data_IF_844748013496
#
_entry.id   IF_844748013496
#
_cell.length_a   1.000
_cell.length_b   1.000
_cell.length_c   1.000
_cell.angle_alpha   90.00
_cell.angle_beta   90.00
_cell.angle_gamma   90.00
#
_symmetry.space_group_name_H-M   'P 1'
#
loop_
_entity.id
_entity.type
_entity.pdbx_description
1 polymer ?
#
# COMPACT_ATOMS: atom_id res chain seq x y z
N UNK A 1 -6.71 1.98 -13.60
CA UNK A 1 -6.24 0.44 -13.84
C UNK A 1 -5.12 0.67 -13.52
N UNK A 2 -4.46 -0.51 -13.02
CA UNK A 2 -2.82 -0.92 -12.16
C UNK A 2 -3.11 -2.47 -12.28
N UNK A 3 -2.45 -3.19 -13.10
CA UNK A 3 -2.32 -4.39 -13.13
C UNK A 3 -3.70 -5.17 -14.11
N UNK A 4 -4.31 -4.50 -14.66
CA UNK A 4 -5.72 -5.06 -14.95
C UNK A 4 -6.46 -4.59 -13.60
N UNK A 5 -6.55 -4.25 -12.57
CA UNK A 5 -7.49 -4.41 -11.51
C UNK A 5 -7.47 -2.79 -11.39
N UNK A 6 -9.53 -2.42 -11.00
CA UNK A 6 -9.48 -1.08 -10.36
C UNK A 6 -8.98 -0.78 -8.96
N UNK A 7 -7.76 0.07 -9.14
CA UNK A 7 -7.90 0.23 -7.58
C UNK A 7 -8.33 1.67 -6.92
N UNK A 8 -8.98 1.32 -5.82
CA UNK A 8 -9.38 2.52 -5.19
C UNK A 8 -8.27 3.90 -4.27
N UNK A 9 -8.04 5.05 -4.63
CA UNK A 9 -7.17 5.40 -3.54
C UNK A 9 -8.47 6.49 -3.04
N UNK A 10 -7.87 6.37 -1.41
CA UNK A 10 -8.58 6.88 -0.37
C UNK A 10 -7.49 7.81 0.39
N UNK A 11 -7.93 9.17 -0.23
CA UNK A 11 -7.26 10.26 0.40
C UNK A 11 -7.22 10.71 1.78
N UNK A 12 -6.04 10.10 2.80
CA UNK A 12 -6.68 9.82 4.14
C UNK A 12 -5.45 10.37 5.16
N UNK A 13 -5.15 12.03 5.03
CA UNK A 13 -4.30 12.29 5.69
C UNK A 13 -4.15 11.88 7.31
N UNK A 14 -5.10 11.53 8.27
CA UNK A 14 -5.17 11.39 9.50
C UNK A 14 -4.44 9.72 9.10
N UNK A 15 -3.99 9.08 8.49
CA UNK A 15 -2.62 7.76 8.79
C UNK A 15 -1.61 8.88 8.34
N UNK A 16 -0.37 7.84 9.02
CA UNK A 16 0.94 9.02 9.01
C UNK A 16 1.31 8.73 7.68
N UNK A 17 1.20 7.14 7.68
CA UNK A 17 1.79 6.06 6.12
C UNK A 17 0.92 5.92 5.17
N UNK A 18 1.11 5.46 3.96
CA UNK A 18 0.25 4.67 2.83
C UNK A 18 -0.05 3.48 2.87
N UNK A 19 -0.62 3.45 2.93
CA UNK A 19 -1.46 1.73 3.39
C UNK A 19 -1.45 1.02 2.22
N UNK A 20 -1.54 0.11 1.31
CA UNK A 20 -2.15 -1.12 0.34
C UNK A 20 -3.06 -2.21 0.91
N UNK A 21 -3.82 -2.80 0.44
CA UNK A 21 -4.20 -3.77 1.21
C UNK A 21 -3.02 -5.04 -0.01
N UNK A 22 -3.48 -6.26 0.49
CA UNK A 22 -2.65 -7.52 0.11
C UNK A 22 -2.58 -7.43 -1.49
N UNK A 23 -4.13 -7.27 -1.95
CA UNK A 23 -4.64 -7.34 -3.03
C UNK A 23 -4.04 -5.92 -3.75
N UNK A 24 -4.20 -5.22 -3.12
CA UNK A 24 -3.60 -3.68 -3.86
C UNK A 24 -2.27 -3.81 -4.40
N UNK A 25 -1.45 -3.98 -2.99
CA UNK A 25 -0.45 -4.36 -3.08
C UNK A 25 0.60 -5.17 -4.10
N UNK A 26 -0.39 -6.80 -4.48
CA UNK A 26 0.16 -7.19 -5.39
C UNK A 26 0.18 -6.72 -6.46
N UNK A 27 -1.32 -5.86 -7.05
CA UNK A 27 -1.62 -5.59 -8.16
C UNK A 27 -0.51 -4.27 -9.14
N UNK A 28 0.54 -3.87 -7.60
CA UNK A 28 1.16 -2.26 -7.80
C UNK A 28 2.42 -2.95 -7.96
N UNK A 29 2.66 -3.76 -7.71
CA UNK A 29 4.14 -4.47 -7.65
C UNK A 29 3.91 -5.20 -8.98
N UNK A 30 2.94 -6.04 -9.72
CA UNK A 30 3.45 -6.57 -10.61
C UNK A 30 3.47 -5.54 -11.89
N UNK A 31 2.60 -4.37 -11.84
CA UNK A 31 3.05 -3.17 -12.62
C UNK A 31 4.42 -2.51 -12.50
N UNK A 32 4.61 -2.24 -11.32
CA UNK A 32 5.61 -1.37 -10.66
C UNK A 32 6.54 -1.35 -10.67
N UNK A 33 7.18 -3.44 -10.53
CA UNK A 33 7.61 -4.45 -10.12
C UNK A 33 8.44 -3.42 -8.96
N UNK A 34 7.20 -3.66 -7.90
CA UNK A 34 7.59 -3.45 -6.43
C UNK A 34 8.25 -4.66 -5.49
N UNK A 35 8.66 -4.50 -4.49
CA UNK A 35 9.48 -5.82 -4.11
C UNK A 35 9.20 -5.23 -2.06
N UNK A 36 9.20 -6.26 -1.43
CA UNK A 36 8.73 -5.91 -0.20
C UNK A 36 10.11 -6.02 0.43
N UNK A 37 10.54 -5.24 1.62
CA UNK A 37 11.38 -5.51 2.39
C UNK A 37 11.15 -5.15 3.61
N UNK A 38 12.23 -5.73 4.69
CA UNK A 38 12.25 -5.16 6.32
C UNK A 38 11.23 -6.18 6.89
N UNK A 39 11.29 -6.61 8.12
CA UNK A 39 10.62 -6.97 8.94
C UNK A 39 8.81 -6.63 8.59
N UNK A 40 7.66 -7.19 9.08
CA UNK A 40 6.26 -7.10 8.94
C UNK A 40 6.42 -6.27 10.64
N UNK A 41 5.55 -4.71 10.47
CA UNK A 41 5.28 -3.88 11.28
C UNK A 41 3.67 -3.80 11.38
N UNK A 42 3.70 -3.73 12.75
CA UNK A 42 1.75 -3.10 12.44
C UNK A 42 1.54 -1.39 12.40
N UNK A 43 0.51 -1.80 11.25
CA UNK A 43 0.30 -0.22 11.21
C UNK A 43 -1.75 -0.57 11.28
N UNK A 44 -2.11 1.05 11.99
CA UNK A 44 -3.68 1.15 12.33
C UNK A 44 -3.72 1.59 10.93
N UNK A 45 -5.20 0.62 10.74
CA UNK A 45 -6.03 0.48 9.89
C UNK A 45 -7.18 1.77 10.11
N UNK A 46 -7.76 1.36 11.43
CA UNK A 46 -9.10 1.91 11.75
C UNK A 46 -9.27 2.01 13.35
N UNK A 47 -9.90 2.75 14.09
CA UNK A 47 -10.31 2.73 15.12
C UNK A 47 -9.78 2.05 16.16
N UNK A 48 -8.55 1.96 16.16
CA UNK A 48 -7.52 1.02 17.27
C UNK A 48 -7.20 -0.20 16.40
N UNK A 49 -7.65 -0.79 15.25
CA UNK A 49 -7.58 -2.00 14.52
C UNK A 49 -6.16 -2.06 13.89
N UNK A 50 -5.16 -2.94 14.38
CA UNK A 50 -4.07 -2.94 13.88
C UNK A 50 -3.42 -3.82 13.04
N UNK A 51 -2.71 -4.22 11.54
CA UNK A 51 -2.65 -5.02 10.67
C UNK A 51 -1.13 -5.30 10.66
N UNK A 52 -0.32 -6.80 10.42
CA UNK A 52 0.55 -6.39 10.10
C UNK A 52 0.76 -6.23 8.31
N UNK A 53 1.83 -4.91 8.26
CA UNK A 53 2.24 -4.51 6.80
C UNK A 53 3.83 -4.69 6.68
N UNK A 54 4.14 -4.64 5.57
CA UNK A 54 5.36 -4.73 5.34
C UNK A 54 6.17 -3.36 4.54
N UNK A 55 7.16 -3.10 3.83
CA UNK A 55 7.27 -2.29 2.94
C UNK A 55 7.75 -2.26 1.71
N UNK A 56 7.42 -1.93 1.20
CA UNK A 56 7.14 -2.22 -0.33
C UNK A 56 7.85 -0.53 -1.32
N UNK A 57 9.08 -0.98 -1.85
CA UNK A 57 9.64 -0.36 -2.81
C UNK A 57 9.18 -0.43 -3.90
N UNK A 58 8.77 0.06 -5.01
CA UNK A 58 8.70 0.31 -6.18
C UNK A 58 9.99 0.41 -7.00
N UNK A 59 10.11 0.06 -8.11
CA UNK A 59 11.09 0.58 -9.24
C UNK A 59 10.70 1.78 -9.85
N UNK A 60 9.44 1.65 -10.06
CA UNK A 60 8.79 2.83 -10.86
C UNK A 60 7.56 3.59 -10.34
N UNK A 61 7.59 5.14 -9.66
CA UNK A 61 6.70 5.60 -9.07
C UNK A 61 5.38 5.63 -10.14
N UNK A 62 4.57 5.47 -8.38
CA UNK A 62 2.82 5.39 -8.83
C UNK A 62 2.68 6.95 -8.69
N UNK A 63 2.31 7.25 -9.76
CA UNK A 63 1.61 9.06 -9.98
C UNK A 63 0.51 9.35 -9.51
N UNK A 64 -0.21 9.99 -8.85
CA UNK A 64 -1.38 10.69 -8.52
C UNK A 64 -1.53 11.56 -8.77
N UNK A 65 -1.69 12.65 -10.00
CA UNK A 65 -1.59 13.76 -9.95
C UNK A 65 -0.42 14.45 -9.60
N UNK A 66 -0.39 15.24 -8.67
CA UNK A 66 0.67 16.62 -8.40
C UNK A 66 1.86 15.38 -7.00
N UNK A 67 0.96 14.15 -6.61
CA UNK A 67 1.90 13.50 -6.19
C UNK A 67 2.52 12.08 -6.67
N UNK A 68 4.02 11.58 -6.00
CA UNK A 68 3.90 10.74 -6.42
C UNK A 68 4.67 9.44 -5.09
N UNK A 69 4.20 8.40 -5.36
CA UNK A 69 4.50 7.15 -4.40
C UNK A 69 5.88 6.01 -5.04
N UNK A 70 6.71 6.24 -4.10
CA UNK A 70 7.73 5.67 -4.63
C UNK A 70 8.08 4.16 -3.46
N UNK A 71 7.34 4.40 -2.54
CA UNK A 71 7.16 2.97 -1.42
C UNK A 71 5.82 3.56 -0.19
N UNK A 72 5.34 2.44 -0.30
CA UNK A 72 4.10 2.25 0.98
C UNK A 72 4.35 1.18 1.77
N UNK A 73 3.37 1.21 2.52
CA UNK A 73 2.98 -0.48 3.21
C UNK A 73 2.05 -1.20 2.64
N UNK A 74 2.35 -2.82 2.91
CA UNK A 74 1.79 -3.70 1.77
C UNK A 74 0.79 -4.41 2.87
N UNK A 75 -0.07 -4.39 3.52
CA UNK A 75 -0.51 -5.64 4.08
C UNK A 75 -0.77 -7.09 4.11
N UNK A 76 0.33 -7.74 4.58
CA UNK A 76 0.77 -9.20 4.25
C UNK A 76 -0.60 -10.30 4.35
N UNK A 77 -1.53 -9.99 5.59
CA UNK A 77 -2.22 -10.81 6.35
C UNK A 77 -3.83 -10.73 6.09
N UNK A 78 -4.28 -10.17 5.14
CA UNK A 78 -5.63 -8.77 4.88
C UNK A 78 -5.92 -9.48 3.66
N UNK A 79 -7.15 -9.34 3.15
CA UNK A 79 -8.07 -9.61 2.57
C UNK A 79 -7.48 -9.78 0.75
N UNK A 80 -7.14 -10.93 0.50
CA UNK A 80 -6.17 -11.37 -0.50
C UNK A 80 -5.15 -12.38 -0.01
N UNK A 81 -3.93 -12.35 -1.16
CA UNK A 81 -2.35 -12.96 -0.89
C UNK A 81 -1.66 -12.09 -1.22
N UNK A 82 -0.66 -11.52 -0.36
CA UNK A 82 0.68 -10.80 -1.00
C UNK A 82 1.78 -11.60 -1.03
N UNK A 83 1.39 -13.26 -1.03
CA UNK A 83 2.57 -13.94 -1.80
C UNK A 83 3.05 -13.89 -3.39
N UNK A 84 2.25 -13.18 -3.73
CA UNK A 84 2.97 -13.25 -5.13
C UNK A 84 3.83 -11.87 -5.19
N UNK A 85 3.77 -11.29 -4.55
CA UNK A 85 4.91 -9.55 -4.51
C UNK A 85 6.71 -10.17 -4.08
N UNK A 86 7.27 -10.21 -4.80
CA UNK A 86 8.65 -10.47 -4.58
C UNK A 86 9.49 -9.62 -3.34
N UNK A 87 10.39 -10.90 -2.55
CA UNK A 87 10.90 -10.06 -1.51
C UNK A 87 12.02 -9.44 -2.38
N UNK A 88 12.91 -7.86 -1.42
CA UNK A 88 14.23 -7.42 -2.21
C UNK A 88 15.09 -8.78 -1.30
N UNK A 89 15.79 -8.67 -2.23
CA UNK A 89 17.46 -9.52 -1.59
C UNK A 89 17.29 -9.35 -0.57
N UNK A 90 17.51 -10.05 0.82
CA UNK A 90 17.85 -9.93 2.11
C UNK A 90 19.22 -9.36 1.96
N UNK A 91 19.23 -8.38 2.87
CA UNK A 91 20.42 -7.47 3.64
C UNK A 91 21.00 -8.69 4.39
N UNK A 92 22.08 -9.38 4.62
CA UNK A 92 22.91 -10.26 5.33
C UNK A 92 22.41 -9.80 6.90
N UNK A 93 22.41 -8.47 7.18
CA UNK A 93 22.36 -7.90 8.60
C UNK A 93 21.02 -7.73 9.04
N UNK A 94 19.95 -8.26 8.10
CA UNK A 94 18.54 -8.48 8.51
C UNK A 94 18.22 -9.85 8.80
N UNK A 95 18.79 -11.02 8.60
CA UNK A 95 18.53 -12.12 8.04
C UNK A 95 18.48 -12.65 10.08
N UNK A 96 16.89 -12.79 10.35
CA UNK A 96 16.31 -13.49 11.29
C UNK A 96 15.60 -14.75 10.91
N UNK A 97 15.76 -16.02 11.94
CA UNK A 97 15.55 -17.33 11.37
C UNK A 97 14.02 -17.13 11.78
N UNK A 98 13.30 -16.49 10.68
CA UNK A 98 11.53 -16.38 11.08
C UNK A 98 10.56 -17.06 10.29
N UNK A 99 10.06 -17.94 11.09
CA UNK A 99 9.30 -19.05 10.95
C UNK A 99 8.11 -18.63 10.24
N UNK A 100 8.22 -18.76 8.62
CA UNK A 100 6.80 -18.06 7.70
C UNK A 100 5.58 -19.62 7.75
N UNK A 101 4.68 -19.27 8.80
CA UNK A 101 3.42 -20.33 8.63
C UNK A 101 2.48 -20.39 8.10
N UNK A 102 2.85 -20.96 6.52
CA UNK A 102 1.41 -20.72 5.72
C UNK A 102 0.41 -21.60 6.16
N UNK A 103 -0.96 -21.11 6.45
CA UNK A 103 -2.11 -21.35 7.14
C UNK A 103 -3.23 -20.94 5.88
N UNK A 104 -3.90 -22.22 5.86
CA UNK A 104 -4.94 -21.90 4.66
C UNK A 104 -6.28 -21.61 5.15
N UNK A 105 -6.41 -20.47 4.19
CA UNK A 105 -7.60 -19.64 4.80
C UNK A 105 -8.63 -19.97 3.73
N UNK A 106 -10.11 -19.82 3.82
CA UNK A 106 -11.29 -19.06 2.91
C UNK A 106 -10.89 -18.15 2.26
N UNK A 107 -11.20 -18.08 1.30
CA UNK A 107 -10.11 -16.40 0.17
C UNK A 107 -11.66 -15.53 0.61
N UNK A 108 -11.12 -14.48 0.88
CA UNK A 108 -12.18 -13.39 1.49
C UNK A 108 -11.85 -12.68 -0.35
N UNK A 109 -13.09 -11.71 -0.62
CA UNK A 109 -12.86 -10.55 -1.08
C UNK A 109 -11.87 -10.11 -1.34
N UNK A 110 -11.00 -10.08 -2.73
CA UNK A 110 -10.33 -9.00 -2.53
C UNK A 110 -11.09 -7.80 -2.39
N UNK A 111 -10.11 -6.81 -1.36
CA UNK A 111 -10.63 -5.38 -1.69
C UNK A 111 -8.76 -4.75 -2.22
N UNK A 112 -9.08 -3.98 -3.86
CA UNK A 112 -8.34 -3.21 -4.09
C UNK A 112 -8.23 -2.21 -3.59
N UNK A 113 -7.95 -1.58 -2.63
CA UNK A 113 -7.79 -0.50 -1.64
C UNK A 113 -6.44 0.15 -1.64
N UNK A 114 -5.78 1.38 -1.01
CA UNK A 114 -4.55 2.20 -0.94
C UNK A 114 -5.17 3.28 -0.18
N UNK A 115 -5.18 3.52 1.02
CA UNK A 115 -4.86 4.86 1.83
C UNK A 115 -4.21 5.29 1.72
N UNK A 116 -4.21 6.62 0.96
CA UNK A 116 -3.52 7.93 1.31
C UNK A 116 -2.89 8.39 2.06
N UNK A 117 -1.95 8.44 2.77
CA UNK A 117 -0.92 9.15 4.24
C UNK A 117 -0.75 10.25 4.28
N UNK A 118 -0.53 10.84 5.54
CA UNK A 118 0.36 12.19 5.52
C UNK A 118 1.70 11.99 4.61
N UNK A 119 2.34 10.89 4.62
CA UNK A 119 4.00 10.50 4.16
C UNK A 119 4.09 11.13 2.80
N UNK A 120 2.84 11.26 1.98
CA UNK A 120 2.56 11.53 0.46
C UNK A 120 1.64 12.71 0.36
N UNK A 121 0.81 12.93 1.43
CA UNK A 121 0.09 14.38 1.37
C UNK A 121 0.59 15.04 1.89
N UNK A 122 1.92 15.09 2.97
CA UNK A 122 2.14 16.46 3.44
C UNK A 122 2.88 17.58 2.89
N UNK A 123 3.34 17.54 1.72
CA UNK A 123 3.27 18.84 0.61
C UNK A 123 1.86 19.24 0.05
N UNK A 124 0.96 18.44 0.59
CA UNK A 124 -0.04 19.22 -0.15
C UNK A 124 -1.26 19.95 0.54
N UNK A 125 -1.47 21.06 0.11
CA UNK A 125 -2.07 22.39 1.26
C UNK A 125 -3.07 21.96 1.12
N UNK A 126 -4.04 21.84 0.04
CA UNK A 126 -5.72 21.05 -0.20
C UNK A 126 -6.20 20.03 -0.78
N UNK A 127 -7.25 19.86 -0.01
CA UNK A 127 -7.81 18.30 -0.87
C UNK A 127 -9.36 18.62 -1.13
N UNK A 128 -9.82 18.50 -2.28
CA UNK A 128 -11.28 19.15 -2.83
C UNK A 128 -11.67 18.16 -3.43
N UNK A 129 -13.12 17.92 -3.25
CA UNK A 129 -13.81 16.69 -3.99
C UNK A 129 -14.56 17.43 -4.85
N UNK A 130 -14.51 17.57 -6.11
CA UNK A 130 -15.87 18.04 -7.09
C UNK A 130 -16.72 16.80 -7.69
N UNK A 131 -17.76 17.12 -6.94
CA UNK A 131 -19.04 16.10 -6.92
C UNK A 131 -19.57 15.60 -8.46
N UNK A 132 -20.01 16.93 -8.93
CA UNK A 132 -20.55 16.73 -10.07
C UNK A 132 -19.39 15.80 -10.78
N UNK A 133 -18.30 16.24 -10.82
CA UNK A 133 -17.08 15.42 -12.17
C UNK A 133 -16.34 13.94 -11.57
N UNK A 134 -17.12 13.95 -10.26
CA UNK A 134 -15.77 13.05 -9.46
C UNK A 134 -14.41 13.12 -9.42
N UNK A 135 -14.03 14.03 -9.47
CA UNK A 135 -12.95 14.82 -9.19
C UNK A 135 -12.13 15.28 -7.81
N UNK A 136 -11.20 14.72 -7.44
CA UNK A 136 -10.28 15.06 -6.74
C UNK A 136 -9.60 15.98 -6.84
N UNK A 137 -9.37 17.37 -6.18
CA UNK A 137 -8.04 18.11 -6.71
C UNK A 137 -6.74 17.95 -5.44
N UNK A 138 -6.10 17.89 -5.78
CA UNK A 138 -4.81 18.50 -4.84
C UNK A 138 -4.13 20.10 -5.33
N UNK A 139 -3.95 20.43 -4.66
CA UNK A 139 -2.73 21.37 -4.18
C UNK A 139 -2.10 21.36 -3.57
N UNK A 140 -0.56 21.35 -4.35
CA UNK A 140 0.96 20.80 -3.02
C UNK A 140 1.88 21.91 -3.87
N UNK A 141 2.35 22.14 -2.86
CA UNK A 141 4.11 23.02 -3.01
C UNK A 141 4.84 22.55 -3.62
#
# INVERSE_FOLDING_TARGET
>A
MIGGKSIKFAFAPQFATTVASAAAGAAISAELDGALSGTPQQVMISHGVERPARVMRLSRTLDLGPVSIDRLLVRTADFGSANSIRDEKPDPSEMTDDIVVNGKRKPSRAAYIVYVGADVLRGCTSITYDKPRHLIHLTCK
#
